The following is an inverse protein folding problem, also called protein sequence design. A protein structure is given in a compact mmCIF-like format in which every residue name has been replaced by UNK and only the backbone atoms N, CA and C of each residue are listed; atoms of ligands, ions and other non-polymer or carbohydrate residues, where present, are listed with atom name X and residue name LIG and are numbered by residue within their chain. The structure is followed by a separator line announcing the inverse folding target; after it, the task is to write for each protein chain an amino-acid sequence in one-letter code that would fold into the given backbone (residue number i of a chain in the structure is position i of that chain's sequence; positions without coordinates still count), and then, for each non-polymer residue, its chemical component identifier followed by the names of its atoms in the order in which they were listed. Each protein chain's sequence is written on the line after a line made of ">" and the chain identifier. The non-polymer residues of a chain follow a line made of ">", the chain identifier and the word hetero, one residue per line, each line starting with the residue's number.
data_IF_876068014334
#
_entry.id   IF_876068014334
#
_cell.length_a   1.000
_cell.length_b   1.000
_cell.length_c   1.000
_cell.angle_alpha   90.00
_cell.angle_beta   90.00
_cell.angle_gamma   90.00
#
_symmetry.space_group_name_H-M   'P 1'
#
loop_
_entity.id
_entity.type
_entity.pdbx_description
1 polymer ?
#
# COMPACT_ATOMS: atom_id res chain seq x y z
N UNK A 1 -32.11 -24.41 -4.25
CA UNK A 1 -32.35 -25.63 -4.42
C UNK A 1 -33.16 -25.51 -2.96
N UNK A 2 -34.82 -25.56 -2.88
CA UNK A 2 -35.80 -25.17 -1.92
C UNK A 2 -37.04 -26.52 -1.92
N UNK A 3 -36.74 -27.23 -1.15
CA UNK A 3 -37.26 -28.16 -0.72
C UNK A 3 -37.70 -28.62 0.61
N UNK A 4 -38.70 -27.94 1.16
CA UNK A 4 -39.26 -28.42 2.50
C UNK A 4 -41.05 -27.62 2.58
N UNK A 5 -42.02 -28.03 1.98
CA UNK A 5 -42.94 -29.12 2.58
C UNK A 5 -43.54 -28.48 3.27
N UNK A 6 -44.52 -27.92 3.04
CA UNK A 6 -46.18 -27.77 3.78
C UNK A 6 -47.63 -28.36 3.03
N UNK A 7 -47.70 -29.30 3.19
CA UNK A 7 -49.01 -30.00 2.68
C UNK A 7 -50.08 -29.93 4.17
N UNK A 8 -50.75 -29.47 4.02
CA UNK A 8 -52.79 -29.54 4.20
C UNK A 8 -53.12 -29.67 5.95
N UNK A 9 -53.55 -28.70 6.28
CA UNK A 9 -54.55 -28.35 7.04
C UNK A 9 -55.69 -29.18 6.53
N UNK A 10 -56.32 -30.32 7.29
CA UNK A 10 -57.55 -30.34 6.35
C UNK A 10 -58.40 -30.39 7.92
N UNK A 11 -59.39 -29.44 7.83
CA UNK A 11 -60.80 -28.74 9.23
C UNK A 11 -61.28 -29.90 8.79
N UNK A 12 -61.82 -30.54 10.29
CA UNK A 12 -62.63 -31.37 10.32
C UNK A 12 -64.43 -31.16 10.54
N UNK A 13 -64.52 -31.24 9.46
CA UNK A 13 -65.95 -31.48 8.74
C UNK A 13 -67.29 -31.81 10.32
N UNK A 14 -67.70 -31.07 10.89
CA UNK A 14 -69.01 -31.90 11.93
C UNK A 14 -69.74 -32.71 11.22
N UNK A 15 -69.73 -34.11 11.12
CA UNK A 15 -70.82 -35.38 10.60
C UNK A 15 -71.39 -34.98 11.75
N UNK A 16 -73.01 -34.21 11.15
CA UNK A 16 -74.61 -34.36 11.91
C UNK A 16 -74.77 -35.69 10.93
N UNK A 17 -75.13 -36.69 12.16
CA UNK A 17 -75.63 -37.79 12.24
C UNK A 17 -76.99 -37.91 12.91
N UNK A 18 -77.77 -36.64 12.72
CA UNK A 18 -79.29 -37.51 13.68
C UNK A 18 -79.79 -38.48 12.87
N UNK A 19 -79.94 -39.89 13.11
CA UNK A 19 -80.27 -41.11 12.96
C UNK A 19 -81.41 -41.37 13.49
N UNK A 20 -82.31 -41.60 13.49
CA UNK A 20 -83.03 -42.50 14.61
C UNK A 20 -84.68 -42.39 14.80
N UNK A 21 -85.27 -41.55 13.71
CA UNK A 21 -87.00 -41.63 13.48
C UNK A 21 -87.09 -43.32 13.92
N UNK A 22 -88.26 -43.54 14.70
CA UNK A 22 -89.36 -44.13 14.65
C UNK A 22 -90.43 -44.04 15.28
N UNK A 23 -91.17 -44.39 13.98
CA UNK A 23 -92.86 -44.09 14.34
C UNK A 23 -93.86 -44.90 15.60
N UNK A 24 -94.41 -44.64 15.68
CA UNK A 24 -96.07 -44.41 15.39
C UNK A 24 -97.01 -43.10 16.19
N UNK A 25 -97.23 -41.93 15.76
CA UNK A 25 -98.75 -41.82 16.21
C UNK A 25 -99.92 -42.61 15.94
N UNK A 26 -100.38 -43.18 16.52
CA UNK A 26 -101.64 -44.10 16.84
C UNK A 26 -102.70 -43.08 17.45
N UNK A 27 -104.00 -42.52 16.79
CA UNK A 27 -104.75 -41.76 17.70
C UNK A 27 -105.71 -43.06 17.26
N UNK A 28 -106.82 -43.73 18.28
CA UNK A 28 -108.00 -44.09 18.18
C UNK A 28 -108.17 -44.25 20.09
N UNK A 29 -109.32 -43.41 20.25
CA UNK A 29 -110.30 -43.79 21.21
C UNK A 29 -109.98 -43.47 22.53
N UNK A 30 -110.75 -42.84 23.42
CA UNK A 30 -110.52 -42.46 24.81
C UNK A 30 -110.92 -43.42 26.08
N UNK A 31 -109.67 -43.36 26.61
CA UNK A 31 -109.63 -44.32 27.55
C UNK A 31 -110.41 -43.10 28.76
N UNK A 32 -111.65 -43.29 29.36
CA UNK A 32 -112.08 -42.63 30.63
C UNK A 32 -110.79 -42.29 31.44
N UNK A 33 -111.39 -41.23 31.98
CA UNK A 33 -110.38 -40.94 33.14
C UNK A 33 -111.76 -41.35 34.46
N UNK A 34 -110.86 -42.92 34.81
CA UNK A 34 -111.35 -43.13 36.04
C UNK A 34 -110.20 -42.43 36.59
N UNK A 35 -111.05 -41.45 37.11
CA UNK A 35 -110.71 -41.32 38.48
C UNK A 35 -110.22 -42.24 39.49
N UNK A 36 -109.64 -42.87 39.74
CA UNK A 36 -108.92 -43.50 41.13
C UNK A 36 -109.17 -42.46 42.09
N UNK A 37 -110.47 -42.19 42.68
CA UNK A 37 -109.79 -41.96 43.97
C UNK A 37 -109.10 -42.87 44.65
N UNK A 38 -107.43 -42.42 45.07
CA UNK A 38 -106.89 -43.75 45.34
C UNK A 38 -107.39 -43.02 46.71
N UNK A 39 -107.78 -44.02 47.44
CA UNK A 39 -108.16 -43.82 48.76
C UNK A 39 -107.08 -43.07 49.21
N UNK A 40 -107.59 -42.36 50.98
CA UNK A 40 -106.41 -41.81 51.00
C UNK A 40 -105.47 -42.77 51.45
N UNK A 41 -104.21 -42.74 51.71
CA UNK A 41 -103.12 -43.88 51.84
C UNK A 41 -103.17 -43.40 53.61
N UNK A 42 -102.58 -44.69 54.16
CA UNK A 42 -103.29 -44.22 55.78
C UNK A 42 -101.91 -43.82 55.46
N UNK A 43 -101.17 -43.01 56.81
CA UNK A 43 -100.21 -41.91 57.07
C UNK A 43 -98.77 -43.74 56.97
N UNK A 44 -98.78 -44.47 57.52
CA UNK A 44 -98.24 -45.92 57.15
C UNK A 44 -97.99 -46.30 55.55
N UNK A 45 -98.61 -46.36 54.96
CA UNK A 45 -98.34 -46.30 53.61
C UNK A 45 -97.59 -45.12 53.02
N UNK A 46 -97.96 -44.10 53.32
CA UNK A 46 -97.17 -43.02 52.55
C UNK A 46 -96.01 -42.74 53.19
N UNK A 47 -95.56 -43.13 54.36
CA UNK A 47 -94.36 -43.27 55.14
C UNK A 47 -93.59 -44.52 53.99
N UNK A 48 -93.97 -45.60 53.69
CA UNK A 48 -93.35 -46.73 53.86
C UNK A 48 -92.87 -46.15 52.12
N UNK A 49 -93.77 -45.32 51.30
CA UNK A 49 -93.53 -45.10 49.95
C UNK A 49 -92.71 -43.89 49.91
N UNK A 50 -92.52 -43.26 51.02
CA UNK A 50 -91.25 -42.48 51.07
C UNK A 50 -89.77 -43.38 51.41
N UNK A 51 -89.75 -44.17 52.56
CA UNK A 51 -88.63 -45.05 52.86
C UNK A 51 -88.08 -45.54 51.80
N UNK A 52 -89.19 -46.33 51.13
CA UNK A 52 -88.43 -46.88 49.43
C UNK A 52 -87.95 -46.24 48.33
N UNK A 53 -88.78 -44.95 48.31
CA UNK A 53 -87.78 -44.08 47.72
C UNK A 53 -86.41 -43.32 47.67
N UNK A 54 -86.38 -42.90 49.37
CA UNK A 54 -85.22 -42.57 49.68
C UNK A 54 -84.40 -43.83 49.82
N UNK A 55 -84.59 -45.02 50.10
CA UNK A 55 -83.70 -45.98 49.79
C UNK A 55 -83.09 -46.43 48.39
N UNK A 56 -84.19 -45.94 47.35
CA UNK A 56 -83.58 -46.18 45.76
C UNK A 56 -82.86 -45.07 45.89
N UNK A 57 -82.92 -43.95 45.87
CA UNK A 57 -81.68 -42.59 45.38
C UNK A 57 -80.92 -43.16 46.29
N UNK A 58 -80.01 -43.34 48.02
CA UNK A 58 -79.15 -43.57 47.97
C UNK A 58 -78.54 -44.35 47.69
N UNK A 59 -79.10 -45.97 46.92
CA UNK A 59 -78.63 -46.90 46.40
C UNK A 59 -77.69 -45.96 44.35
N UNK A 60 -78.78 -45.29 44.33
CA UNK A 60 -78.72 -44.94 42.99
C UNK A 60 -77.09 -43.81 43.13
N UNK A 61 -77.58 -43.26 44.06
CA UNK A 61 -76.01 -41.88 44.72
C UNK A 61 -74.99 -42.81 45.04
N UNK A 62 -75.13 -43.99 45.49
CA UNK A 62 -74.06 -45.03 45.83
C UNK A 62 -73.92 -45.85 44.75
N UNK A 63 -74.49 -46.04 44.05
CA UNK A 63 -73.60 -46.25 42.51
C UNK A 63 -72.90 -45.55 41.25
N UNK A 64 -73.48 -43.96 41.46
CA UNK A 64 -72.95 -42.83 41.07
C UNK A 64 -71.59 -42.69 41.33
N UNK A 65 -72.06 -42.77 42.87
CA UNK A 65 -70.59 -42.53 43.89
C UNK A 65 -69.17 -43.46 43.10
N UNK A 66 -69.32 -44.33 42.81
CA UNK A 66 -68.40 -45.60 42.52
C UNK A 66 -68.11 -45.33 41.11
N UNK A 67 -69.14 -45.48 40.48
CA UNK A 67 -68.64 -44.69 38.80
C UNK A 67 -67.87 -43.53 38.87
N UNK A 68 -67.55 -42.54 39.50
CA UNK A 68 -67.61 -41.15 39.60
C UNK A 68 -66.00 -41.30 40.15
N UNK A 69 -65.66 -42.70 41.22
CA UNK A 69 -64.74 -42.87 41.86
C UNK A 69 -63.36 -43.82 40.79
N UNK A 70 -64.56 -44.62 39.75
CA UNK A 70 -63.64 -45.60 38.74
C UNK A 70 -63.02 -44.22 37.69
N UNK A 71 -63.63 -43.29 37.60
CA UNK A 71 -63.55 -42.17 36.38
C UNK A 71 -62.52 -41.38 36.67
N UNK A 72 -62.39 -41.20 38.15
CA UNK A 72 -61.41 -40.21 38.49
C UNK A 72 -60.15 -40.90 38.95
N UNK A 73 -60.18 -42.74 39.10
CA UNK A 73 -58.79 -42.89 39.06
C UNK A 73 -58.26 -43.45 37.96
N UNK A 74 -59.55 -43.25 36.78
CA UNK A 74 -58.56 -43.80 35.66
C UNK A 74 -57.75 -42.00 34.79
N UNK A 75 -58.65 -41.10 34.95
CA UNK A 75 -57.85 -39.72 34.96
C UNK A 75 -57.09 -39.67 35.55
N UNK A 76 -56.61 -39.84 36.78
CA UNK A 76 -55.21 -39.62 37.43
C UNK A 76 -54.43 -40.39 36.88
N UNK A 77 -54.69 -41.70 36.37
CA UNK A 77 -53.44 -42.70 35.91
C UNK A 77 -53.48 -42.12 34.45
N UNK A 78 -53.98 -41.84 33.62
CA UNK A 78 -53.73 -41.35 32.39
C UNK A 78 -52.90 -39.53 32.60
N UNK A 79 -53.13 -38.90 33.53
CA UNK A 79 -52.13 -37.98 33.77
C UNK A 79 -50.98 -38.11 34.18
N UNK A 80 -51.20 -39.36 35.33
CA UNK A 80 -49.48 -39.48 35.92
C UNK A 80 -48.60 -39.89 34.17
N UNK A 81 -49.30 -40.99 33.70
CA UNK A 81 -48.55 -41.57 32.70
C UNK A 81 -47.64 -40.58 31.60
N UNK A 82 -48.86 -39.42 31.40
CA UNK A 82 -48.23 -38.45 30.33
C UNK A 82 -47.20 -37.07 31.32
N UNK A 83 -47.54 -37.16 32.63
CA UNK A 83 -46.24 -36.48 33.41
C UNK A 83 -44.82 -37.19 32.92
N UNK A 84 -45.20 -38.45 33.67
CA UNK A 84 -43.35 -39.65 33.41
C UNK A 84 -42.98 -39.41 31.92
N UNK A 85 -43.87 -39.12 30.64
CA UNK A 85 -43.32 -38.83 29.21
C UNK A 85 -43.14 -37.90 29.63
N UNK A 86 -43.38 -36.80 30.10
CA UNK A 86 -42.95 -35.64 30.01
C UNK A 86 -42.01 -35.13 30.59
N UNK A 87 -41.51 -35.96 31.73
CA UNK A 87 -40.25 -35.68 32.74
C UNK A 87 -39.35 -36.69 31.75
N UNK A 88 -39.68 -37.73 31.08
CA UNK A 88 -38.64 -38.41 30.50
C UNK A 88 -37.92 -37.16 28.93
N UNK A 89 -39.18 -36.69 28.28
CA UNK A 89 -39.02 -35.85 27.22
C UNK A 89 -38.15 -34.35 27.57
N UNK A 90 -38.40 -34.20 28.90
CA UNK A 90 -37.59 -32.65 29.23
C UNK A 90 -35.92 -33.45 29.68
N UNK A 91 -35.93 -34.11 30.34
CA UNK A 91 -34.33 -34.77 30.12
C UNK A 91 -33.67 -35.34 29.25
N UNK A 92 -34.46 -36.00 28.68
CA UNK A 92 -34.00 -36.13 27.06
C UNK A 92 -33.32 -34.06 26.15
N UNK A 93 -34.39 -33.71 26.31
CA UNK A 93 -34.17 -32.61 25.41
C UNK A 93 -33.03 -31.75 26.27
N UNK A 94 -32.93 -31.70 27.55
CA UNK A 94 -32.04 -31.15 28.58
C UNK A 94 -30.43 -31.06 28.40
N UNK A 95 -30.34 -32.78 28.24
CA UNK A 95 -28.76 -33.75 27.76
C UNK A 95 -28.55 -33.36 26.31
N UNK A 96 -29.98 -33.48 25.71
CA UNK A 96 -29.15 -32.72 24.00
C UNK A 96 -28.81 -30.95 24.14
N UNK A 97 -29.56 -30.37 25.17
CA UNK A 97 -28.91 -29.08 24.79
C UNK A 97 -27.48 -28.85 25.47
N UNK A 98 -27.44 -29.50 26.68
CA UNK A 98 -26.10 -29.28 27.20
C UNK A 98 -24.75 -29.87 26.64
N UNK A 99 -25.32 -31.25 25.63
CA UNK A 99 -23.92 -31.92 24.63
C UNK A 99 -23.58 -31.11 23.33
N UNK A 100 -24.83 -29.94 23.14
CA UNK A 100 -24.86 -28.93 21.86
C UNK A 100 -24.11 -28.35 22.08
N UNK A 101 -24.09 -27.55 23.55
CA UNK A 101 -23.94 -26.56 23.92
C UNK A 101 -22.33 -26.49 24.47
N UNK A 102 -22.02 -27.50 24.83
CA UNK A 102 -20.53 -28.39 24.96
C UNK A 102 -19.67 -28.41 23.90
N UNK A 103 -20.44 -28.92 22.82
CA UNK A 103 -19.63 -29.08 21.63
C UNK A 103 -19.54 -27.57 21.19
N UNK A 104 -20.83 -26.80 21.10
CA UNK A 104 -20.36 -25.47 20.52
C UNK A 104 -19.39 -24.65 21.08
N UNK A 105 -19.32 -24.49 22.29
CA UNK A 105 -17.99 -23.82 23.18
C UNK A 105 -16.93 -24.67 22.86
N UNK A 106 -16.67 -25.65 23.09
CA UNK A 106 -15.36 -26.50 22.41
C UNK A 106 -15.08 -26.02 20.98
N UNK A 107 -15.67 -26.03 19.84
CA UNK A 107 -15.75 -25.43 18.72
C UNK A 107 -14.55 -23.86 18.53
N UNK A 108 -15.69 -23.32 19.45
CA UNK A 108 -15.90 -21.66 19.45
C UNK A 108 -13.94 -21.41 20.14
N UNK A 109 -13.67 -22.54 21.02
CA UNK A 109 -12.31 -22.62 21.58
C UNK A 109 -11.15 -22.74 20.49
N UNK A 110 -11.40 -23.73 19.78
CA UNK A 110 -11.01 -24.31 18.78
C UNK A 110 -10.17 -23.23 17.70
N UNK A 111 -11.64 -22.72 17.25
CA UNK A 111 -11.46 -21.62 16.68
C UNK A 111 -10.98 -20.13 17.13
N UNK A 112 -10.81 -19.85 18.24
CA UNK A 112 -10.06 -18.87 18.90
C UNK A 112 -8.58 -18.95 18.60
N UNK A 113 -8.24 -20.76 19.33
CA UNK A 113 -6.81 -20.55 18.95
C UNK A 113 -6.11 -20.90 17.26
N UNK A 114 -6.64 -20.78 16.57
CA UNK A 114 -6.79 -21.18 15.27
C UNK A 114 -6.75 -19.64 14.76
N UNK A 115 -7.30 -19.08 15.26
CA UNK A 115 -7.18 -17.12 14.95
C UNK A 115 -5.97 -16.80 15.50
N UNK A 116 -5.88 -17.29 16.52
CA UNK A 116 -4.56 -16.50 17.38
C UNK A 116 -3.66 -17.08 16.43
N UNK A 117 -2.93 -18.03 16.14
CA UNK A 117 -2.45 -18.93 15.22
C UNK A 117 -1.86 -18.27 13.90
N UNK A 118 -3.34 -17.86 13.21
CA UNK A 118 -2.74 -17.29 12.27
C UNK A 118 -2.35 -15.75 12.16
N UNK A 119 -3.13 -15.21 13.15
CA UNK A 119 -2.59 -13.72 13.41
C UNK A 119 -1.08 -13.24 13.84
N UNK A 120 -0.19 -15.07 14.51
CA UNK A 120 0.66 -14.51 15.10
C UNK A 120 1.73 -15.47 13.69
N UNK A 121 1.34 -15.95 12.86
CA UNK A 121 1.77 -16.44 11.74
C UNK A 121 1.70 -15.05 10.71
N UNK A 122 0.71 -14.61 10.31
CA UNK A 122 0.85 -13.61 9.83
C UNK A 122 1.32 -12.19 9.98
N UNK A 123 1.66 -11.86 11.33
CA UNK A 123 2.44 -10.97 11.96
C UNK A 123 4.05 -11.33 11.56
N UNK A 124 4.38 -12.47 12.35
CA UNK A 124 5.89 -13.10 12.21
C UNK A 124 6.24 -13.06 10.21
N UNK A 125 5.38 -13.58 9.67
CA UNK A 125 5.91 -13.41 8.18
C UNK A 125 6.17 -11.75 7.83
N UNK A 126 5.12 -10.89 7.98
CA UNK A 126 4.79 -9.43 7.40
C UNK A 126 6.21 -8.54 8.02
N UNK A 127 6.07 -9.25 9.41
CA UNK A 127 7.87 -8.42 10.21
C UNK A 127 8.74 -8.74 9.94
N UNK A 128 9.19 -10.16 9.09
CA UNK A 128 10.25 -10.59 8.19
C UNK A 128 10.40 -10.31 6.57
N UNK A 129 8.89 -10.19 6.14
CA UNK A 129 9.16 -9.49 4.90
C UNK A 129 9.44 -7.64 4.89
N UNK A 130 8.72 -7.06 5.85
CA UNK A 130 9.63 -5.35 6.07
C UNK A 130 10.79 -5.61 6.22
N UNK A 131 11.12 -6.86 7.15
CA UNK A 131 12.55 -6.67 6.92
C UNK A 131 14.07 -6.61 6.36
N UNK A 132 13.31 -7.84 5.17
CA UNK A 132 14.03 -7.85 4.13
C UNK A 132 13.95 -7.03 3.04
N UNK A 133 12.71 -5.95 2.96
CA UNK A 133 12.24 -4.97 1.88
C UNK A 133 13.24 -4.10 2.25
N UNK A 134 13.50 -3.36 4.00
CA UNK A 134 14.26 -2.41 4.20
C UNK A 134 15.64 -2.38 3.46
N UNK A 135 16.44 -3.95 4.34
CA UNK A 135 17.75 -4.42 3.72
C UNK A 135 18.14 -3.95 2.50
N UNK A 136 16.88 -4.92 1.61
CA UNK A 136 16.83 -4.83 0.27
C UNK A 136 17.25 -3.23 -0.57
N UNK A 137 16.64 -2.03 0.30
CA UNK A 137 16.20 -0.97 -0.12
C UNK A 137 17.68 -0.12 0.35
N UNK A 138 17.97 -0.70 1.54
CA UNK A 138 19.76 0.30 2.00
C UNK A 138 20.69 -0.31 1.36
N UNK A 139 20.88 -1.55 0.82
CA UNK A 139 21.92 -2.05 -0.07
C UNK A 139 21.60 -1.07 -1.27
N UNK A 140 20.27 -1.43 -2.37
CA UNK A 140 19.95 -0.62 -3.08
C UNK A 140 20.57 0.98 -3.47
N UNK A 141 20.44 1.31 -1.73
CA UNK A 141 20.62 2.97 -1.71
C UNK A 141 22.34 3.31 -1.38
N UNK A 142 22.74 2.35 -0.64
CA UNK A 142 24.44 2.17 -0.89
C UNK A 142 25.08 1.99 -2.12
N UNK A 143 24.33 0.78 -2.94
CA UNK A 143 24.83 1.05 -4.09
C UNK A 143 25.02 1.86 -5.50
N UNK A 144 23.80 2.71 -5.16
CA UNK A 144 23.55 4.06 -5.85
C UNK A 144 24.23 5.08 -5.46
N UNK A 145 24.18 5.21 -4.20
CA UNK A 145 25.20 6.72 -3.73
C UNK A 145 26.71 6.36 -3.99
N UNK A 146 27.47 4.71 -4.07
CA UNK A 146 28.60 4.99 -4.73
C UNK A 146 28.81 4.88 -5.88
N UNK A 147 27.58 4.65 -6.59
CA UNK A 147 27.92 4.61 -8.05
C UNK A 147 27.81 6.16 -8.46
N UNK A 148 26.94 7.07 -8.04
CA UNK A 148 27.52 8.67 -8.11
C UNK A 148 28.65 9.03 -8.06
N UNK A 149 28.94 8.54 -6.74
CA UNK A 149 30.37 9.10 -6.07
C UNK A 149 31.22 8.48 -7.21
N UNK A 150 31.42 7.78 -7.43
CA UNK A 150 32.87 7.03 -8.50
C UNK A 150 32.53 8.04 -10.20
N UNK A 151 30.83 8.43 -10.75
CA UNK A 151 30.62 9.51 -11.71
C UNK A 151 30.91 10.78 -11.36
N UNK A 152 31.23 11.03 -10.20
CA UNK A 152 31.44 12.52 -9.44
C UNK A 152 33.16 12.08 -9.79
N UNK A 153 33.50 11.24 -8.69
CA UNK A 153 34.91 11.18 -9.27
C UNK A 153 35.88 10.97 -10.40
N UNK A 154 35.13 10.45 -11.33
CA UNK A 154 35.77 10.73 -13.10
C UNK A 154 35.29 11.87 -13.75
N UNK A 155 34.18 12.15 -13.30
CA UNK A 155 33.78 13.82 -14.11
C UNK A 155 35.03 14.91 -13.65
N UNK A 156 35.46 14.75 -12.39
CA UNK A 156 36.34 15.67 -11.75
C UNK A 156 37.56 14.84 -12.48
N UNK A 157 38.09 14.33 -12.49
CA UNK A 157 39.37 13.45 -12.96
C UNK A 157 39.79 14.19 -14.27
N UNK A 158 38.72 13.96 -14.99
CA UNK A 158 38.44 14.56 -16.21
C UNK A 158 38.37 15.85 -16.99
N UNK A 159 38.11 16.99 -15.64
CA UNK A 159 37.81 18.17 -15.33
C UNK A 159 39.49 18.86 -14.91
N UNK A 160 39.86 18.02 -14.19
CA UNK A 160 41.74 18.20 -13.85
C UNK A 160 42.63 18.29 -15.03
N UNK A 161 42.20 16.90 -15.57
CA UNK A 161 43.05 16.84 -17.07
C UNK A 161 42.50 17.60 -18.33
N UNK A 162 41.28 18.37 -18.22
CA UNK A 162 41.35 19.18 -19.19
C UNK A 162 42.12 20.79 -18.93
N UNK A 163 41.97 20.83 -17.36
CA UNK A 163 42.39 22.12 -16.66
C UNK A 163 43.73 22.16 -17.34
N UNK A 164 44.99 21.18 -16.90
CA UNK A 164 46.06 21.17 -17.05
C UNK A 164 46.49 21.02 -18.44
N UNK A 165 45.62 20.45 -19.10
CA UNK A 165 45.61 20.81 -21.20
C UNK A 165 45.73 22.42 -21.22
N UNK A 166 44.13 22.91 -20.61
CA UNK A 166 44.31 24.15 -20.60
C UNK A 166 45.71 25.45 -20.06
N UNK A 167 46.23 24.79 -19.18
CA UNK A 167 47.69 25.29 -18.54
C UNK A 167 48.43 25.20 -19.46
N UNK A 168 49.07 24.03 -20.25
CA UNK A 168 49.78 23.37 -20.92
C UNK A 168 50.48 24.65 -22.26
N UNK A 169 48.62 24.69 -22.20
CA UNK A 169 48.50 25.61 -23.77
C UNK A 169 48.43 27.10 -23.64
N UNK A 170 47.84 27.52 -22.59
CA UNK A 170 48.60 28.80 -21.83
C UNK A 170 49.75 29.52 -21.68
N UNK A 171 51.01 28.02 -21.02
CA UNK A 171 51.88 28.44 -21.25
C UNK A 171 53.05 28.04 -22.37
N UNK A 172 52.30 27.31 -23.51
CA UNK A 172 52.82 27.31 -24.52
C UNK A 172 53.24 28.71 -25.34
N UNK A 173 51.52 29.23 -25.53
CA UNK A 173 51.20 30.45 -26.14
C UNK A 173 51.73 31.93 -25.27
N UNK A 174 51.89 31.79 -23.90
CA UNK A 174 53.05 32.76 -23.37
C UNK A 174 54.19 32.53 -23.94
N UNK A 175 54.45 31.13 -24.00
CA UNK A 175 56.38 31.62 -24.61
C UNK A 175 55.92 31.94 -25.88
N UNK A 176 55.15 31.00 -26.94
CA UNK A 176 55.21 31.83 -28.45
C UNK A 176 55.19 33.69 -28.10
N UNK A 177 54.62 34.34 -27.46
CA UNK A 177 54.60 35.47 -27.44
C UNK A 177 55.96 36.26 -27.00
N UNK A 178 56.53 35.73 -25.92
CA UNK A 178 58.01 35.68 -25.96
C UNK A 178 59.17 35.68 -26.54
N UNK A 179 59.24 34.18 -27.52
CA UNK A 179 59.98 33.98 -28.63
C UNK A 179 59.89 35.00 -30.30
N UNK A 180 58.01 35.64 -30.19
CA UNK A 180 58.40 36.45 -31.30
C UNK A 180 59.20 37.71 -30.71
N UNK A 181 58.62 38.33 -29.33
CA UNK A 181 59.27 39.68 -29.07
C UNK A 181 60.81 39.48 -29.64
N UNK A 182 62.03 38.43 -29.34
CA UNK A 182 63.04 38.27 -29.05
C UNK A 182 63.16 38.41 -30.57
N UNK A 183 62.19 37.49 -31.54
CA UNK A 183 62.87 37.80 -32.68
C UNK A 183 62.66 39.43 -33.57
N UNK A 184 61.86 39.57 -33.16
CA UNK A 184 61.07 40.82 -33.43
C UNK A 184 62.61 42.03 -33.26
N UNK A 185 63.15 42.11 -31.89
CA UNK A 185 64.16 42.35 -30.82
C UNK A 185 65.84 42.56 -31.59
N UNK A 186 65.65 40.83 -32.07
CA UNK A 186 67.17 41.09 -32.95
C UNK A 186 66.62 41.55 -34.40
N UNK A 187 65.65 41.57 -34.80
CA UNK A 187 65.54 41.78 -36.23
C UNK A 187 66.00 43.06 -36.24
N UNK A 188 65.36 44.31 -34.97
CA UNK A 188 65.46 45.51 -35.34
C UNK A 188 66.76 45.87 -34.52
N UNK A 189 67.37 45.50 -34.11
CA UNK A 189 68.99 45.38 -33.70
C UNK A 189 69.67 45.49 -35.02
N UNK A 190 69.62 44.08 -35.77
CA UNK A 190 70.26 43.68 -37.30
C UNK A 190 69.59 45.22 -38.04
N UNK A 191 68.59 45.62 -38.30
CA UNK A 191 68.35 46.94 -39.05
C UNK A 191 69.17 48.48 -38.45
N UNK A 192 69.25 48.25 -37.39
CA UNK A 192 70.14 49.50 -37.06
C UNK A 192 71.66 49.23 -37.17
N UNK A 193 72.22 47.63 -37.30
CA UNK A 193 73.68 47.63 -37.70
C UNK A 193 73.91 47.89 -39.05
N UNK A 194 73.00 47.73 -39.69
CA UNK A 194 73.01 47.61 -41.28
C UNK A 194 73.06 49.28 -41.83
N UNK A 195 71.88 50.06 -40.79
CA UNK A 195 71.63 51.54 -41.10
C UNK A 195 73.14 52.24 -40.92
N UNK A 196 73.74 51.74 -39.59
CA UNK A 196 74.54 52.06 -38.88
C UNK A 196 76.06 51.84 -40.09
N UNK A 197 75.87 51.12 -40.56
CA UNK A 197 77.01 50.81 -41.81
C UNK A 197 77.06 51.49 -42.71
N UNK A 198 75.91 51.42 -43.18
CA UNK A 198 75.98 52.31 -44.27
C UNK A 198 75.65 54.12 -44.60
N UNK A 199 75.45 54.39 -42.97
CA UNK A 199 75.65 55.98 -42.96
C UNK A 199 77.41 55.97 -42.66
N UNK A 200 77.88 54.76 -42.33
CA UNK A 200 79.27 55.09 -42.22
C UNK A 200 79.86 55.14 -43.86
N UNK A 201 79.67 54.04 -44.34
CA UNK A 201 79.71 54.20 -46.12
C UNK A 201 79.69 55.42 -46.77
N UNK A 202 78.62 55.68 -46.65
CA UNK A 202 78.24 57.05 -46.59
C UNK A 202 78.82 58.59 -46.54
N UNK A 203 79.41 58.70 -45.61
CA UNK A 203 80.12 59.39 -45.11
C UNK A 203 81.58 59.15 -45.41
N UNK A 204 81.87 58.32 -45.33
CA UNK A 204 83.38 57.52 -46.06
C UNK A 204 83.18 58.13 -47.79
N UNK A 205 81.93 57.72 -48.78
CA UNK A 205 81.89 58.43 -50.26
C UNK A 205 81.68 59.92 -49.89
N UNK A 206 80.72 60.67 -49.58
CA UNK A 206 80.85 61.85 -49.08
C UNK A 206 81.79 62.62 -49.08
N UNK A 207 82.80 62.06 -48.31
CA UNK A 207 84.97 62.64 -47.93
C UNK A 207 85.24 62.33 -49.09
N UNK A 208 85.21 61.06 -49.98
CA UNK A 208 85.18 60.89 -51.15
C UNK A 208 85.28 61.96 -52.10
N UNK A 209 83.83 61.86 -52.44
CA UNK A 209 83.36 62.97 -53.62
C UNK A 209 84.02 64.61 -52.98
N UNK A 210 83.96 65.28 -52.05
CA UNK A 210 84.35 66.05 -51.33
C UNK A 210 85.99 66.36 -51.83
N UNK A 211 86.82 65.03 -51.66
CA UNK A 211 88.10 65.53 -51.86
C UNK A 211 88.22 66.05 -53.42
N UNK A 212 87.69 64.86 -54.30
CA UNK A 212 87.63 65.40 -55.45
C UNK A 212 87.10 66.73 -56.13
N UNK A 213 86.15 67.17 -55.42
CA UNK A 213 85.17 68.42 -56.07
C UNK A 213 86.45 69.62 -55.79
N UNK A 214 87.09 69.26 -54.65
CA UNK A 214 88.35 70.23 -53.97
C UNK A 214 89.31 70.02 -55.13
N UNK A 215 89.93 69.03 -55.62
CA UNK A 215 91.01 68.85 -56.42
C UNK A 215 90.49 69.58 -58.21
N UNK A 216 88.71 69.35 -58.01
CA UNK A 216 88.77 69.97 -59.19
C UNK A 216 88.64 71.72 -58.95
N UNK A 217 88.14 72.26 -58.04
CA UNK A 217 88.25 73.64 -57.60
C UNK A 217 89.44 74.07 -57.60
N UNK A 218 90.77 73.05 -57.59
CA UNK A 218 92.46 73.88 -57.95
C UNK A 218 92.31 74.46 -56.23
N UNK A 219 91.85 73.59 -55.49
CA UNK A 219 92.41 74.04 -53.32
C UNK A 219 92.74 73.14 -53.26
N UNK A 220 93.75 72.09 -53.88
CA UNK A 220 94.82 71.37 -53.26
C UNK A 220 96.09 71.18 -53.70
N UNK A 221 96.79 70.76 -52.63
CA UNK A 221 98.35 70.93 -53.06
C UNK A 221 99.09 69.78 -53.09
N UNK A 222 99.97 69.76 -54.22
CA UNK A 222 100.52 68.08 -54.72
C UNK A 222 101.93 68.75 -54.49
N UNK A 223 102.89 67.36 -53.86
CA UNK A 223 104.31 67.20 -54.00
C UNK A 223 104.41 65.78 -54.11
N UNK A 224 105.70 65.79 -54.94
CA UNK A 224 105.78 64.16 -55.60
C UNK A 224 106.78 64.03 -54.19
N UNK A 225 106.67 62.84 -53.71
CA UNK A 225 107.73 62.29 -52.51
C UNK A 225 108.83 61.23 -53.35
N UNK A 226 109.75 61.57 -53.69
CA UNK A 226 110.63 61.18 -54.96
C UNK A 226 111.21 59.73 -54.55
N UNK A 227 111.32 59.82 -52.82
CA UNK A 227 111.97 58.46 -52.31
C UNK A 227 111.06 57.08 -52.02
N UNK A 228 109.47 57.63 -52.08
CA UNK A 228 108.42 56.84 -52.06
C UNK A 228 107.92 56.18 -53.17
N UNK A 229 108.13 57.20 -54.36
CA UNK A 229 107.69 57.33 -55.33
C UNK A 229 105.97 57.57 -55.55
N UNK A 230 105.71 58.24 -54.37
CA UNK A 230 104.19 58.53 -53.87
C UNK A 230 103.58 59.79 -54.08
N UNK A 231 102.99 60.38 -54.87
CA UNK A 231 102.04 61.40 -54.96
C UNK A 231 101.33 61.54 -53.61
N UNK A 232 101.56 62.92 -53.08
CA UNK A 232 100.46 62.85 -51.98
C UNK A 232 99.74 64.33 -52.31
N UNK A 233 98.47 63.98 -51.88
CA UNK A 233 97.47 65.40 -52.35
C UNK A 233 97.12 65.60 -51.13
N UNK A 234 96.90 66.57 -50.45
CA UNK A 234 96.64 67.48 -49.24
C UNK A 234 95.79 68.65 -49.80
N UNK A 235 94.92 68.79 -48.99
CA UNK A 235 93.89 70.06 -48.89
C UNK A 235 94.46 71.22 -48.21
N UNK A 236 94.19 72.53 -48.75
CA UNK A 236 94.87 73.69 -48.31
C UNK A 236 93.93 73.88 -46.83
N UNK A 237 93.12 73.41 -46.25
CA UNK A 237 92.27 73.12 -45.39
C UNK A 237 93.07 72.77 -44.42
N UNK A 238 93.59 71.46 -44.51
CA UNK A 238 94.68 70.50 -43.68
C UNK A 238 96.28 70.82 -43.42
N UNK A 239 97.06 71.27 -45.01
CA UNK A 239 98.03 71.82 -44.69
C UNK A 239 97.81 73.12 -43.68
N UNK A 240 97.03 74.24 -43.79
CA UNK A 240 96.83 75.50 -43.10
C UNK A 240 96.76 75.57 -41.04
N UNK A 241 96.13 74.07 -40.89
CA UNK A 241 96.18 73.41 -39.68
C UNK A 241 97.20 73.01 -38.80
N UNK A 242 98.51 72.48 -40.09
CA UNK A 242 99.80 71.72 -39.49
C UNK A 242 100.73 72.92 -39.48
N UNK A 243 100.36 74.06 -39.37
CA UNK A 243 101.42 75.41 -39.52
C UNK A 243 101.34 76.06 -38.47
#
# INVERSE_FOLDING_TARGET
>A
MNILNKKRRKELEYDGRSRGGFSLGGYSTPKKESISIDSPLTEEEEIAKRLYNIKKENLQLSTDVIFLGELLQKKIREESELMESLEKTINISTNKFESITSNVIGTIKDLDKRIDNAANSAHERTTADLKRIFQNIEEAGIAYSKGQCDRLDKTIENYEKMLDKGRETLEFWSFGKKLIVVILSAMLIFQFYYNYKLNNHLEELYTQINMIHTLYKGETKYWFDADNQTTYVETQKAHSQRK
#
